data_IF_663577292486
#
_entry.id   IF_663577292486
#
_cell.length_a   1.000
_cell.length_b   1.000
_cell.length_c   1.000
_cell.angle_alpha   90.00
_cell.angle_beta   90.00
_cell.angle_gamma   90.00
#
_symmetry.space_group_name_H-M   'P 1'
#
loop_
_entity.id
_entity.type
_entity.pdbx_description
1 polymer ?
#
# COMPACT_ATOMS: atom_id res chain seq x y z
N UNK A 1 14.28 15.62 -11.13
CA UNK A 1 13.66 14.58 -11.82
C UNK A 1 12.07 15.05 -11.12
N UNK A 2 10.89 15.55 -11.68
CA UNK A 2 10.14 16.05 -10.79
C UNK A 2 8.70 15.12 -10.45
N UNK A 3 8.69 15.27 -9.09
CA UNK A 3 7.93 13.54 -8.47
C UNK A 3 7.05 13.33 -9.20
N UNK A 4 6.29 12.13 -9.56
CA UNK A 4 4.75 11.88 -10.09
C UNK A 4 3.82 12.45 -9.29
N UNK A 5 2.67 13.77 -9.27
CA UNK A 5 2.01 14.12 -8.77
C UNK A 5 0.83 12.93 -8.59
N UNK A 6 0.49 12.23 -6.95
CA UNK A 6 -0.52 11.67 -7.00
C UNK A 6 -1.92 11.96 -6.89
N UNK A 7 -2.05 12.84 -6.93
CA UNK A 7 -3.07 13.72 -6.99
C UNK A 7 -4.05 13.47 -8.19
N UNK A 8 -4.99 12.57 -7.97
CA UNK A 8 -6.00 11.78 -9.05
C UNK A 8 -7.21 11.24 -8.33
N UNK A 9 -7.40 11.56 -7.70
CA UNK A 9 -8.50 11.01 -7.16
C UNK A 9 -10.13 11.84 -7.47
N UNK A 10 -10.09 12.44 -8.53
CA UNK A 10 -11.14 13.18 -9.43
C UNK A 10 -10.67 12.27 -10.92
N UNK A 11 -9.46 11.09 -11.18
CA UNK A 11 -9.68 11.07 -12.25
C UNK A 11 -10.24 9.83 -12.90
N UNK A 12 -10.25 8.96 -12.08
CA UNK A 12 -11.20 7.88 -11.98
C UNK A 12 -12.17 8.01 -12.57
N UNK A 13 -13.10 8.72 -11.14
CA UNK A 13 -14.48 8.85 -11.20
C UNK A 13 -14.71 10.13 -12.16
N UNK A 14 -14.06 10.88 -13.23
CA UNK A 14 -14.22 11.84 -13.35
C UNK A 14 -14.07 11.35 -14.89
N UNK A 15 -13.16 10.67 -15.14
CA UNK A 15 -12.59 9.63 -16.46
C UNK A 15 -13.42 8.79 -16.91
N UNK A 16 -14.21 8.07 -15.95
CA UNK A 16 -15.20 7.25 -16.13
C UNK A 16 -16.40 8.10 -16.54
N UNK A 17 -16.41 8.98 -15.89
CA UNK A 17 -18.23 9.76 -15.94
C UNK A 17 -17.85 10.40 -17.05
N UNK A 18 -16.86 10.99 -17.48
CA UNK A 18 -16.56 11.89 -19.13
C UNK A 18 -16.35 10.69 -20.41
N UNK A 19 -16.15 9.90 -19.81
CA UNK A 19 -16.54 8.51 -21.45
C UNK A 19 -17.83 7.63 -20.77
N UNK A 20 -18.78 8.28 -20.16
CA UNK A 20 -20.03 8.01 -20.13
C UNK A 20 -20.16 6.16 -19.86
N UNK A 21 -19.34 5.42 -19.36
CA UNK A 21 -19.18 4.24 -18.81
C UNK A 21 -20.30 3.86 -18.31
N UNK A 22 -20.82 2.20 -18.50
CA UNK A 22 -22.07 1.87 -17.77
C UNK A 22 -21.20 0.48 -16.94
N UNK A 23 -22.22 0.36 -16.10
CA UNK A 23 -21.76 -0.69 -14.98
C UNK A 23 -20.90 -1.70 -15.42
N UNK A 24 -20.92 -2.37 -16.43
CA UNK A 24 -19.95 -3.55 -16.86
C UNK A 24 -18.31 -2.96 -17.00
N UNK A 25 -18.48 -1.45 -18.09
CA UNK A 25 -17.56 -1.22 -18.44
C UNK A 25 -16.85 -0.42 -17.32
N UNK A 26 -17.23 0.66 -16.62
CA UNK A 26 -16.55 0.74 -14.78
C UNK A 26 -16.03 0.14 -14.57
N UNK A 27 -16.52 -1.19 -13.92
CA UNK A 27 -15.87 -1.56 -12.98
C UNK A 27 -14.69 -2.40 -14.18
N UNK A 28 -15.16 -2.35 -15.04
CA UNK A 28 -13.34 -3.25 -15.88
C UNK A 28 -12.53 -2.07 -16.24
N UNK A 29 -12.88 -1.44 -16.32
CA UNK A 29 -11.62 0.45 -16.00
C UNK A 29 -11.06 0.47 -15.39
N UNK A 30 -11.98 0.13 -13.77
CA UNK A 30 -11.50 0.26 -12.37
C UNK A 30 -10.50 -0.70 -11.91
N UNK A 31 -10.80 -2.53 -12.69
CA UNK A 31 -9.77 -3.00 -12.34
C UNK A 31 -8.56 -2.75 -13.33
N UNK A 32 -8.89 -2.51 -14.23
CA UNK A 32 -7.65 -2.14 -15.17
C UNK A 32 -6.57 -1.12 -14.39
N UNK A 33 -7.23 -0.13 -14.20
CA UNK A 33 -6.53 1.18 -13.50
C UNK A 33 -5.85 0.91 -12.52
N UNK A 34 -6.41 -0.07 -11.51
CA UNK A 34 -5.92 -0.15 -10.59
C UNK A 34 -4.78 -1.57 -10.34
N UNK A 35 -4.93 -2.49 -11.31
CA UNK A 35 -4.18 -3.27 -11.68
C UNK A 35 -2.26 -2.84 -12.02
N UNK A 36 -2.85 -1.80 -13.04
CA UNK A 36 -1.89 -0.96 -13.61
C UNK A 36 -0.58 -0.18 -12.52
N UNK A 37 -2.26 0.78 -11.65
CA UNK A 37 -0.95 1.54 -10.28
C UNK A 37 -0.60 0.17 -9.28
N UNK A 38 -0.96 -0.71 -9.09
CA UNK A 38 -0.58 -1.93 -8.35
C UNK A 38 1.12 -2.22 -8.42
N UNK A 39 0.94 -2.73 -10.01
CA UNK A 39 2.07 -3.06 -10.72
C UNK A 39 3.09 -1.89 -10.95
N UNK A 40 2.85 -0.68 -10.77
CA UNK A 40 3.79 0.22 -11.02
C UNK A 40 4.07 0.34 -9.28
N UNK A 41 3.56 0.60 -8.67
CA UNK A 41 4.03 0.28 -6.94
C UNK A 41 4.64 -1.11 -6.70
N UNK A 42 4.58 -1.91 -6.98
CA UNK A 42 5.63 -2.87 -7.00
C UNK A 42 6.74 -2.81 -7.43
N UNK A 43 6.96 -2.25 -8.62
CA UNK A 43 8.38 -1.82 -9.56
C UNK A 43 9.23 -0.52 -8.48
N UNK A 44 8.10 0.59 -7.97
CA UNK A 44 8.93 1.71 -7.25
C UNK A 44 9.55 0.80 -5.95
N UNK A 45 8.98 -0.52 -5.64
CA UNK A 45 9.58 -1.28 -4.81
C UNK A 45 10.39 -2.47 -5.10
N UNK A 46 10.53 -2.49 -6.08
CA UNK A 46 11.66 -3.62 -6.23
C UNK A 46 10.91 -5.33 -6.22
N UNK A 47 9.80 -5.44 -6.33
CA UNK A 47 8.95 -5.93 -6.10
C UNK A 47 8.21 -7.38 -7.62
N UNK A 48 9.14 -6.53 -8.20
CA UNK A 48 8.56 -7.58 -9.67
C UNK A 48 8.15 -8.68 -9.65
N UNK A 49 7.13 -8.98 -9.77
CA UNK A 49 7.02 -11.02 -9.86
C UNK A 49 7.26 -11.66 -8.61
N UNK A 50 7.05 -10.57 -7.90
CA UNK A 50 6.75 -11.09 -6.34
C UNK A 50 5.83 -11.80 -5.69
N UNK A 51 5.53 -12.77 -4.78
CA UNK A 51 4.69 -13.50 -5.10
C UNK A 51 3.99 -12.49 -3.39
N UNK A 52 4.49 -11.51 -2.70
CA UNK A 52 4.01 -10.45 -2.02
C UNK A 52 3.24 -9.69 -2.69
N UNK A 53 3.16 -9.32 -4.08
CA UNK A 53 2.30 -8.51 -4.54
C UNK A 53 0.71 -8.55 -4.52
N UNK A 54 -0.06 -7.32 -4.27
CA UNK A 54 -1.52 -7.71 -3.71
C UNK A 54 -1.93 -7.84 -5.68
N UNK A 55 -3.37 -8.39 -5.93
CA UNK A 55 -3.71 -8.81 -6.78
C UNK A 55 -5.16 -9.09 -6.92
N UNK A 56 -5.87 -9.28 -8.12
CA UNK A 56 -6.84 -9.73 -8.33
C UNK A 56 -7.19 -11.08 -8.48
N UNK A 57 -6.25 -11.98 -8.92
CA UNK A 57 -5.73 -13.17 -8.46
C UNK A 57 -5.77 -13.88 -7.12
N UNK A 58 -4.91 -12.93 -6.71
CA UNK A 58 -4.62 -13.80 -5.03
C UNK A 58 -6.08 -14.38 -4.47
N UNK A 59 -5.53 -15.29 -3.71
CA UNK A 59 -6.59 -16.00 -3.18
C UNK A 59 -6.52 -15.24 -1.77
N UNK A 60 -5.56 -14.27 -1.39
CA UNK A 60 -5.60 -13.84 -0.01
C UNK A 60 -4.41 -14.39 0.99
N UNK A 61 -3.65 -15.55 0.68
CA UNK A 61 -3.06 -16.72 1.78
C UNK A 61 -1.38 -15.80 1.62
N UNK A 62 -0.54 -15.75 0.16
CA UNK A 62 1.00 -15.52 0.26
C UNK A 62 0.56 -13.78 -0.08
N UNK A 63 -0.21 -13.21 -0.18
CA UNK A 63 -0.41 -11.61 -0.92
C UNK A 63 -1.95 -11.60 -0.83
N UNK A 64 -2.47 -10.17 0.01
CA UNK A 64 -3.56 -9.48 -0.13
C UNK A 64 -4.07 -9.75 -1.31
N UNK A 65 -5.33 -10.26 -1.88
CA UNK A 65 -6.29 -10.22 -2.84
C UNK A 65 -6.82 -8.84 -2.58
N UNK A 66 -6.99 -8.45 -3.89
CA UNK A 66 -8.06 -7.26 -4.55
C UNK A 66 -9.16 -7.60 -5.12
N UNK A 67 -10.47 -7.46 -4.62
CA UNK A 67 -11.62 -7.43 -5.49
C UNK A 67 -12.57 -6.37 -5.55
N UNK A 68 -13.18 -6.24 -6.54
CA UNK A 68 -14.50 -5.48 -6.42
C UNK A 68 -15.33 -5.84 -6.47
N UNK A 69 -16.34 -4.97 -6.12
CA UNK A 69 -17.84 -5.89 -6.45
C UNK A 69 -18.66 -5.28 -7.09
N UNK A 70 -20.18 -5.92 -7.70
CA UNK A 70 -21.07 -5.40 -8.23
C UNK A 70 -21.25 -3.89 -8.20
N UNK A 71 -21.32 -2.93 -6.80
CA UNK A 71 -20.93 -1.76 -6.18
C UNK A 71 -20.27 -1.00 -7.00
N UNK A 72 -19.17 -1.86 -7.40
CA UNK A 72 -17.88 -0.60 -7.55
C UNK A 72 -17.04 -0.82 -5.92
N UNK A 73 -17.73 -1.25 -4.47
CA UNK A 73 -16.86 -1.13 -3.53
C UNK A 73 -15.34 -2.41 -3.35
N UNK A 74 -14.77 -1.69 -3.30
CA UNK A 74 -13.11 -2.31 -3.74
C UNK A 74 -12.97 -3.19 -1.79
N UNK A 75 -12.30 -4.41 -1.99
CA UNK A 75 -11.91 -4.97 -0.80
C UNK A 75 -10.54 -5.03 -1.02
N UNK A 76 -10.15 -4.95 0.41
CA UNK A 76 -8.53 -5.81 0.75
C UNK A 76 -8.49 -6.39 1.04
N UNK A 77 -7.81 -8.11 0.82
CA UNK A 77 -8.33 -9.43 2.03
C UNK A 77 -6.77 -10.07 2.24
N UNK A 78 -6.79 -10.16 3.31
CA UNK A 78 -5.60 -11.22 3.95
C UNK A 78 -5.93 -12.26 4.05
N UNK A 79 -5.65 -13.70 3.85
CA UNK A 79 -6.13 -14.80 4.68
C UNK A 79 -4.45 -15.41 5.06
N UNK A 80 -5.06 -15.97 6.00
CA UNK A 80 -3.78 -17.26 6.95
C UNK A 80 -4.65 -18.63 6.60
N UNK A 81 -4.10 -19.68 6.50
CA UNK A 81 -4.65 -21.19 6.81
C UNK A 81 -5.92 -21.31 6.25
N UNK A 82 -6.26 -20.59 5.73
CA UNK A 82 -8.09 -20.55 5.34
C UNK A 82 -9.31 -19.47 6.11
N UNK A 83 -8.41 -18.99 7.38
CA UNK A 83 -9.19 -17.58 7.93
C UNK A 83 -8.83 -16.62 7.60
N UNK A 84 -9.82 -15.61 6.96
CA UNK A 84 -9.62 -14.10 6.72
C UNK A 84 -8.75 -13.59 8.22
N UNK A 85 -7.64 -12.88 7.91
CA UNK A 85 -7.39 -12.22 9.00
C UNK A 85 -8.23 -10.69 8.83
N UNK A 86 -7.95 -10.10 7.53
CA UNK A 86 -9.12 -8.89 7.14
C UNK A 86 -9.33 -9.06 6.01
N UNK A 87 -10.52 -8.70 5.89
CA UNK A 87 -11.20 -7.59 4.37
C UNK A 87 -11.46 -6.31 5.07
N UNK A 88 -10.82 -5.40 4.29
CA UNK A 88 -10.68 -3.58 4.28
C UNK A 88 -11.52 -3.25 3.33
N UNK A 89 -12.32 -2.74 3.34
CA UNK A 89 -13.55 -2.07 2.19
C UNK A 89 -13.25 -0.64 1.96
N UNK A 90 -12.92 -0.26 0.98
CA UNK A 90 -13.32 1.36 0.33
C UNK A 90 -13.90 1.45 -0.90
N UNK A 91 -14.37 2.81 -0.94
CA UNK A 91 -14.67 3.10 -2.65
C UNK A 91 -13.70 4.15 -3.01
N UNK A 92 -13.15 4.50 -2.33
CA UNK A 92 -12.04 5.55 -2.62
C UNK A 92 -10.54 4.64 -3.08
N UNK A 93 -10.31 4.60 -4.70
CA UNK A 93 -9.19 4.03 -5.06
C UNK A 93 -7.75 4.13 -4.73
N UNK A 94 -7.49 5.78 -4.00
CA UNK A 94 -6.01 5.96 -3.63
C UNK A 94 -6.29 5.33 -2.14
N UNK A 95 -7.34 5.31 -1.19
CA UNK A 95 -7.08 4.38 -0.09
C UNK A 95 -7.05 3.00 -0.37
N UNK A 96 -7.33 2.32 -1.07
CA UNK A 96 -7.05 1.12 -2.05
C UNK A 96 -5.27 1.14 -2.09
N UNK A 97 -5.10 1.88 -2.51
CA UNK A 97 -3.84 1.90 -3.01
C UNK A 97 -2.70 2.15 -2.26
N UNK A 98 -3.04 3.13 -1.14
CA UNK A 98 -2.24 3.27 -0.10
C UNK A 98 -2.30 1.56 1.08
N UNK A 99 -2.97 0.63 0.84
CA UNK A 99 -3.44 0.03 1.30
C UNK A 99 -2.35 -1.17 0.99
N UNK A 100 -2.08 -0.90 -0.25
CA UNK A 100 -1.56 -2.02 -1.18
C UNK A 100 0.10 -1.78 -0.58
N UNK A 101 0.44 -0.44 -1.21
CA UNK A 101 1.67 0.53 -1.23
C UNK A 101 2.41 0.77 0.62
N UNK A 102 1.31 -0.01 1.80
CA UNK A 102 1.54 -0.10 2.64
C UNK A 102 1.80 -1.67 3.34
N UNK A 103 1.72 -2.57 2.68
CA UNK A 103 1.90 -3.97 2.49
C UNK A 103 3.01 -4.44 2.11
N UNK A 104 2.87 -4.23 0.52
CA UNK A 104 4.16 -4.17 0.17
C UNK A 104 5.45 -3.33 0.28
N UNK A 105 5.70 -2.37 0.87
CA UNK A 105 6.91 -1.51 1.93
C UNK A 105 6.89 -2.29 2.84
N UNK A 106 6.24 -2.83 3.74
CA UNK A 106 6.14 -3.76 4.76
C UNK A 106 7.17 -5.36 4.30
N UNK A 107 6.44 -5.94 3.25
CA UNK A 107 7.26 -7.08 2.64
C UNK A 107 8.47 -6.71 2.08
N UNK A 108 8.64 -5.87 1.53
CA UNK A 108 10.21 -5.22 0.77
C UNK A 108 10.83 -4.87 2.03
N UNK A 109 10.37 -4.43 2.93
CA UNK A 109 10.97 -4.60 4.23
C UNK A 109 11.78 -5.77 5.15
N UNK A 110 10.70 -6.53 4.98
CA UNK A 110 11.66 -7.84 5.24
C UNK A 110 12.41 -8.59 4.53
N UNK A 111 12.76 -8.28 3.50
CA UNK A 111 13.50 -8.77 2.46
C UNK A 111 14.80 -8.29 2.42
N UNK A 112 15.30 -6.90 3.20
CA UNK A 112 16.62 -6.77 3.41
C UNK A 112 16.92 -7.40 4.44
N UNK A 113 18.58 -8.06 4.06
CA UNK A 113 19.54 -8.30 4.85
C UNK A 113 19.72 -7.83 6.14
N UNK A 114 20.28 -8.78 7.16
CA UNK A 114 20.54 -8.17 8.56
C UNK A 114 21.89 -9.31 8.60
N UNK A 115 22.49 -8.43 9.45
CA UNK A 115 23.90 -8.83 10.12
C UNK A 115 23.62 -9.44 11.25
N UNK A 116 24.34 -10.66 11.65
CA UNK A 116 23.96 -11.31 12.56
C UNK A 116 24.23 -10.68 13.95
N UNK A 117 25.31 -9.58 14.06
CA UNK A 117 25.91 -8.98 14.95
C UNK A 117 24.50 -7.20 15.11
N UNK A 118 24.14 -7.36 14.37
CA UNK A 118 22.87 -6.14 14.19
C UNK A 118 21.43 -6.35 14.19
N UNK A 119 21.51 -7.46 14.91
CA UNK A 119 19.75 -7.99 15.35
C UNK A 119 19.29 -7.47 15.89
N UNK A 120 19.88 -6.81 16.95
CA UNK A 120 19.03 -6.24 18.63
C UNK A 120 17.99 -5.62 18.11
N UNK A 121 17.39 -5.29 16.93
CA UNK A 121 15.72 -4.79 17.25
C UNK A 121 15.56 -5.32 15.26
N UNK A 122 15.15 -6.09 14.95
CA UNK A 122 15.47 -5.87 12.88
C UNK A 122 13.60 -5.44 13.16
N UNK A 123 12.96 -4.97 13.78
CA UNK A 123 11.69 -3.94 13.80
C UNK A 123 11.88 -2.40 13.24
N UNK A 124 13.28 -1.94 14.20
CA UNK A 124 13.14 -0.53 13.60
C UNK A 124 14.17 -0.65 12.31
N UNK A 125 14.78 -1.57 12.07
CA UNK A 125 15.61 -1.40 10.56
C UNK A 125 14.08 -1.51 9.62
N UNK A 126 13.05 -2.86 9.69
CA UNK A 126 12.23 -2.89 8.70
C UNK A 126 11.02 -1.56 9.33
N UNK A 127 11.18 -0.84 10.41
CA UNK A 127 10.40 0.26 10.13
C UNK A 127 10.64 1.51 9.13
N UNK A 128 11.90 1.30 9.59
CA UNK A 128 12.95 3.01 8.71
C UNK A 128 13.09 2.28 7.16
N UNK A 129 13.17 1.22 6.95
CA UNK A 129 12.93 0.74 5.46
C UNK A 129 11.55 0.90 4.94
N UNK A 130 10.16 0.35 5.62
CA UNK A 130 9.37 0.77 5.13
C UNK A 130 8.62 1.85 5.09
N UNK A 131 9.10 3.16 6.20
CA UNK A 131 9.13 4.58 5.72
C UNK A 131 9.40 5.29 5.16
N UNK A 132 10.86 4.77 4.57
CA UNK A 132 11.55 5.45 3.33
C UNK A 132 11.03 5.04 2.20
N UNK A 133 10.60 3.82 1.81
CA UNK A 133 10.02 3.28 0.62
C UNK A 133 8.52 4.02 0.16
N UNK A 134 7.96 4.17 1.62
CA UNK A 134 6.47 5.22 1.62
C UNK A 134 6.77 6.42 1.43
N UNK A 135 7.86 7.07 1.74
CA UNK A 135 8.21 8.61 1.65
C UNK A 135 8.44 8.96 0.22
N UNK A 136 9.56 8.04 0.13
CA UNK A 136 9.98 8.25 -1.55
C UNK A 136 8.57 8.29 -2.71
N UNK A 137 7.98 7.55 -2.40
CA UNK A 137 6.87 6.98 -2.93
C UNK A 137 5.59 8.25 -3.41
N UNK A 138 4.98 8.49 -1.74
CA UNK A 138 4.47 9.52 -1.26
C UNK A 138 4.59 9.97 0.24
N UNK A 139 5.11 11.27 0.41
CA UNK A 139 5.59 11.42 1.91
C UNK A 139 4.20 11.61 2.87
N UNK A 140 3.54 11.67 2.26
CA UNK A 140 1.73 11.99 2.91
C UNK A 140 1.18 10.73 3.23
N UNK A 141 1.57 9.84 2.58
CA UNK A 141 1.07 8.15 2.94
C UNK A 141 2.33 7.73 4.10
N UNK A 142 3.39 7.73 3.97
CA UNK A 142 4.67 8.02 5.11
C UNK A 142 4.20 8.22 6.59
N UNK A 143 2.97 9.70 6.63
CA UNK A 143 3.24 10.66 7.64
C UNK A 143 1.76 9.94 8.39
N UNK A 144 0.78 9.46 7.42
CA UNK A 144 -0.21 9.02 8.08
C UNK A 144 -0.23 7.12 8.25
N UNK A 145 1.22 6.22 7.59
CA UNK A 145 1.31 5.69 8.38
C UNK A 145 1.92 5.48 9.71
N UNK A 146 3.01 6.31 9.84
CA UNK A 146 3.49 6.81 10.72
C UNK A 146 2.46 6.98 11.87
N UNK A 147 1.26 7.69 12.14
CA UNK A 147 0.14 8.12 12.40
C UNK A 147 -0.35 7.32 12.86
N UNK A 148 -0.92 6.28 12.23
CA UNK A 148 -1.59 4.96 12.32
C UNK A 148 -0.76 3.77 12.91
N UNK A 149 0.36 3.86 13.34
CA UNK A 149 1.64 2.71 13.95
C UNK A 149 1.51 3.24 15.55
N UNK A 150 1.31 4.53 15.37
CA UNK A 150 1.45 5.20 17.15
C UNK A 150 0.54 5.35 17.69
N UNK A 151 -0.73 4.93 17.12
CA UNK A 151 -2.30 5.22 17.58
C UNK A 151 -2.70 3.78 17.81
N UNK A 152 -1.44 2.37 17.64
CA UNK A 152 -1.55 1.14 17.91
C UNK A 152 -1.61 0.60 19.45
N UNK A 153 -2.68 1.30 20.72
CA UNK A 153 -2.48 1.24 21.94
C UNK A 153 -1.90 0.26 22.39
N UNK A 154 -2.44 -1.29 21.52
CA UNK A 154 -1.81 -2.86 21.61
C UNK A 154 -0.30 -3.08 21.75
N UNK A 155 0.27 -2.01 21.29
CA UNK A 155 1.95 -1.76 21.32
C UNK A 155 2.91 -1.07 22.04
N UNK A 156 2.32 -0.22 22.38
CA UNK A 156 2.82 0.80 23.27
C UNK A 156 3.39 0.11 24.67
N UNK A 157 5.14 -0.07 24.66
CA UNK A 157 5.51 1.05 25.44
C UNK A 157 6.96 1.15 24.56
N UNK A 158 7.50 0.90 23.55
CA UNK A 158 8.44 0.80 22.59
C UNK A 158 8.58 1.04 20.82
N UNK A 159 7.18 0.93 20.65
CA UNK A 159 6.94 1.23 19.16
C UNK A 159 7.39 2.30 18.77
N UNK A 160 7.44 3.67 19.63
CA UNK A 160 7.40 4.75 19.41
C UNK A 160 9.30 5.23 19.18
N UNK A 161 10.02 4.51 20.28
CA UNK A 161 11.56 4.45 19.84
C UNK A 161 12.22 3.61 18.75
N UNK A 162 11.30 3.03 18.27
CA UNK A 162 11.65 2.03 16.61
C UNK A 162 10.78 2.53 15.50
N UNK A 163 9.74 4.01 15.32
CA UNK A 163 9.54 4.32 14.74
C UNK A 163 10.27 5.32 14.47
N UNK A 164 11.01 5.18 12.66
CA UNK A 164 11.92 6.47 12.65
C UNK A 164 11.17 7.82 12.70
N UNK A 165 11.73 8.69 12.58
CA UNK A 165 11.23 10.19 12.25
C UNK A 165 10.94 10.27 11.13
N UNK A 166 10.35 11.55 10.61
CA UNK A 166 9.82 11.39 9.36
C UNK A 166 10.31 12.72 8.23
N UNK A 167 11.50 13.04 7.16
CA UNK A 167 11.76 14.23 6.87
C UNK A 167 10.25 14.44 6.39
N UNK A 168 10.35 15.96 6.46
CA UNK A 168 9.50 16.95 5.92
C UNK A 168 9.14 16.57 4.51
N UNK A 169 7.58 16.85 4.10
CA UNK A 169 7.41 16.55 2.59
C UNK A 169 8.41 17.51 1.88
N UNK A 170 9.52 16.96 0.93
CA UNK A 170 10.02 17.77 0.62
C UNK A 170 9.53 18.84 -0.14
N UNK A 171 9.35 20.39 0.53
CA UNK A 171 8.94 21.82 -0.16
C UNK A 171 9.77 22.03 -1.39
N UNK A 172 8.92 20.96 -2.31
CA UNK A 172 9.88 21.41 -3.82
C UNK A 172 10.23 22.65 -4.14
N UNK A 173 12.05 22.26 -4.43
CA UNK A 173 12.75 23.51 -5.77
C UNK A 173 12.29 23.12 -6.49
#
# INVERSE_FOLDING_TARGET
MPFPTWVEEAAVTSAARTLKLDGPSRLTYLRAHLTRQISRLATEFGLEGDDGVPSFSADGESAPAVRVDASGRMHYVARERGRTIFDRTTHDPQELLYWCAKGMAYHAAWSVPVAPESAQDRRALIFATQARLLHRLNPQWAIRWRSEMLAKDWMAHDLAALLPDLPPPDGGR
#
